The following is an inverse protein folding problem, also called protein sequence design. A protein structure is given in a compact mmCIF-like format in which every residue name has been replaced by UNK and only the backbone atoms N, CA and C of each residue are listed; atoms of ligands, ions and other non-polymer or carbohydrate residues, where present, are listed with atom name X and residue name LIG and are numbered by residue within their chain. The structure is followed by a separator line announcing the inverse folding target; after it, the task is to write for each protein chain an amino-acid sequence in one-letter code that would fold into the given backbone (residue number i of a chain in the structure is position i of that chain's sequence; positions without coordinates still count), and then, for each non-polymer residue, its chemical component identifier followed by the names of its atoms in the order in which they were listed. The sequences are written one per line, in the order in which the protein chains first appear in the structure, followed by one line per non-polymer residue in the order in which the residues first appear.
data_IF_441606589255
#
_entry.id   IF_441606589255
#
_cell.length_a   1.000
_cell.length_b   1.000
_cell.length_c   1.000
_cell.angle_alpha   90.00
_cell.angle_beta   90.00
_cell.angle_gamma   90.00
#
_symmetry.space_group_name_H-M   'P 1'
#
loop_
_entity.id
_entity.type
_entity.pdbx_description
1 polymer ?
#
# COMPACT_ATOMS: atom_id res chain seq x y z
N UNK A 1 5.38 -0.34 -10.96
CA UNK A 1 5.22 0.82 -9.97
C UNK A 1 4.83 0.30 -8.90
N UNK A 2 5.27 0.15 -7.28
CA UNK A 2 4.38 0.09 -6.07
C UNK A 2 4.02 1.01 -5.79
N UNK A 3 2.45 1.39 -5.00
CA UNK A 3 1.52 2.11 -4.14
C UNK A 3 1.80 1.63 -2.46
N UNK A 4 2.33 2.70 -1.89
CA UNK A 4 1.74 2.36 -0.56
C UNK A 4 1.61 3.29 -0.20
N UNK A 5 1.65 3.86 1.22
CA UNK A 5 0.94 4.87 2.32
C UNK A 5 2.70 5.66 2.21
N UNK A 6 2.44 6.88 2.37
CA UNK A 6 3.86 7.59 2.84
C UNK A 6 4.03 7.81 3.96
N UNK A 7 3.37 7.60 5.21
CA UNK A 7 3.97 7.28 6.35
C UNK A 7 4.67 6.17 6.54
N UNK A 8 4.72 5.02 5.56
CA UNK A 8 5.35 3.22 6.01
C UNK A 8 6.58 4.02 5.41
N UNK A 9 7.05 5.01 4.34
CA UNK A 9 8.83 5.16 4.00
C UNK A 9 9.10 6.77 4.56
N UNK A 10 8.63 7.49 5.72
CA UNK A 10 8.75 8.17 6.27
C UNK A 10 10.27 7.92 7.13
N UNK A 11 10.35 6.77 7.48
CA UNK A 11 11.77 6.81 7.84
C UNK A 11 12.86 7.29 7.34
N UNK A 12 13.87 8.04 7.90
CA UNK A 12 15.11 8.22 7.21
C UNK A 12 15.81 7.17 7.00
N UNK A 13 16.17 7.52 5.80
CA UNK A 13 17.23 6.59 5.01
C UNK A 13 18.14 6.65 4.80
N UNK A 14 19.24 6.47 5.73
CA UNK A 14 21.18 6.66 5.86
C UNK A 14 21.51 6.12 4.24
N UNK A 15 21.58 6.71 3.22
CA UNK A 15 22.10 6.47 2.36
C UNK A 15 23.79 6.35 2.62
N UNK A 16 24.66 7.30 3.36
CA UNK A 16 25.78 7.53 3.29
C UNK A 16 25.99 6.29 4.46
N UNK A 17 25.44 5.71 5.05
CA UNK A 17 25.57 4.34 6.06
C UNK A 17 25.07 2.64 4.97
N UNK A 18 25.00 3.39 3.86
CA UNK A 18 24.21 2.32 2.86
C UNK A 18 22.94 1.70 3.16
N UNK A 19 22.47 2.37 3.74
CA UNK A 19 20.83 1.93 3.73
C UNK A 19 20.05 2.26 2.66
N UNK A 20 19.36 1.26 2.62
CA UNK A 20 18.55 1.24 0.71
C UNK A 20 17.22 0.51 1.01
N UNK A 21 15.97 1.26 0.85
CA UNK A 21 14.71 0.63 0.14
C UNK A 21 14.84 -0.51 -0.23
N UNK A 22 14.24 -1.62 0.47
CA UNK A 22 13.85 -2.84 -0.10
C UNK A 22 12.44 -3.07 -0.05
N UNK A 23 11.84 -3.80 -1.30
CA UNK A 23 10.76 -4.50 -1.12
C UNK A 23 10.83 -5.94 -0.74
N UNK A 24 10.47 -7.01 -0.36
CA UNK A 24 10.04 -7.82 -0.64
C UNK A 24 9.19 -9.38 -1.66
N UNK A 25 9.65 -9.60 -2.61
CA UNK A 25 8.68 -10.11 -3.48
C UNK A 25 8.60 -11.70 -3.49
N UNK A 26 7.41 -12.67 -3.17
CA UNK A 26 7.09 -13.87 -3.06
C UNK A 26 6.09 -13.71 -4.38
N UNK A 27 6.26 -14.93 -5.47
CA UNK A 27 5.52 -15.33 -6.45
C UNK A 27 4.98 -16.91 -5.43
N UNK A 28 3.89 -17.40 -6.65
CA UNK A 28 3.95 -18.66 -5.92
C UNK A 28 4.78 -19.62 -6.82
N UNK A 29 5.21 -20.88 -6.15
CA UNK A 29 6.52 -21.55 -6.46
C UNK A 29 7.57 -20.97 -6.88
N UNK A 30 8.02 -19.43 -6.36
CA UNK A 30 9.22 -19.04 -6.42
C UNK A 30 10.11 -18.81 -4.93
N UNK A 31 10.95 -18.50 -4.94
CA UNK A 31 11.95 -18.34 -3.55
C UNK A 31 11.45 -16.95 -3.31
N UNK A 32 12.11 -16.51 -2.30
CA UNK A 32 11.55 -14.98 -2.23
C UNK A 32 12.49 -13.97 -2.33
N UNK A 33 12.83 -12.32 -2.88
CA UNK A 33 13.80 -11.84 -3.65
C UNK A 33 13.38 -10.50 -2.94
N UNK A 34 14.64 -10.19 -2.78
CA UNK A 34 14.72 -8.63 -1.84
C UNK A 34 14.68 -7.85 -3.25
N UNK A 35 14.39 -6.53 -3.57
CA UNK A 35 14.78 -5.87 -4.73
C UNK A 35 14.59 -4.17 -4.23
N UNK A 36 15.68 -3.85 -4.63
CA UNK A 36 15.77 -2.28 -4.40
C UNK A 36 14.54 -1.56 -5.07
N UNK A 37 14.09 -0.79 -4.04
CA UNK A 37 13.23 0.36 -4.46
C UNK A 37 13.43 1.73 -4.56
N UNK A 38 12.77 2.60 -5.19
CA UNK A 38 13.55 3.90 -5.03
C UNK A 38 12.08 4.94 -5.29
N UNK A 39 11.83 5.80 -4.08
CA UNK A 39 10.66 7.05 -4.14
C UNK A 39 10.79 7.63 -5.50
N UNK A 40 9.24 7.88 -6.14
CA UNK A 40 9.67 8.62 -7.10
C UNK A 40 8.27 9.48 -7.22
N UNK A 41 7.57 9.18 -5.79
CA UNK A 41 6.45 10.60 -5.84
C UNK A 41 5.50 10.60 -4.47
N UNK A 42 5.99 11.08 -4.01
CA UNK A 42 5.25 11.17 -2.26
C UNK A 42 4.07 12.53 -2.54
N UNK A 43 2.56 12.13 -1.92
CA UNK A 43 1.42 12.79 -1.61
C UNK A 43 1.51 12.80 0.02
N UNK A 44 1.88 13.33 0.58
CA UNK A 44 1.47 13.57 2.18
C UNK A 44 -0.11 13.67 2.67
N UNK A 45 -0.65 14.82 1.87
CA UNK A 45 -1.68 14.90 1.94
C UNK A 45 -2.66 14.30 1.91
N UNK A 46 -2.64 12.99 1.01
CA UNK A 46 -3.25 12.01 0.73
C UNK A 46 -3.12 10.39 1.51
N UNK A 47 -1.85 10.69 2.12
CA UNK A 47 -0.72 9.84 2.44
C UNK A 47 -0.46 8.71 1.60
N UNK A 48 -0.10 9.42 0.55
CA UNK A 48 0.48 8.02 -0.94
C UNK A 48 1.83 8.25 -1.06
N UNK A 49 2.33 7.35 -1.74
CA UNK A 49 3.60 7.40 -2.29
C UNK A 49 3.86 6.14 -3.01
N UNK A 50 4.66 6.23 -4.40
CA UNK A 50 4.95 5.57 -5.42
C UNK A 50 6.19 5.57 -5.67
N UNK A 51 6.55 4.08 -5.59
CA UNK A 51 8.04 3.40 -5.53
C UNK A 51 8.28 2.88 -7.05
N UNK A 52 9.32 2.68 -7.57
CA UNK A 52 10.13 2.06 -8.64
C UNK A 52 10.80 1.08 -8.11
N UNK A 53 10.63 -0.15 -8.46
CA UNK A 53 11.67 -1.46 -7.90
C UNK A 53 12.67 -2.12 -9.43
N UNK A 54 13.25 -2.33 -9.05
CA UNK A 54 14.21 -3.08 -9.84
C UNK A 54 14.06 -4.63 -9.95
N UNK A 55 14.48 -5.32 -11.25
CA UNK A 55 14.14 -6.77 -11.63
C UNK A 55 12.89 -6.70 -12.81
N UNK A 56 12.33 -7.88 -12.71
CA UNK A 56 11.07 -8.17 -13.64
C UNK A 56 9.99 -7.82 -13.61
N UNK A 57 8.95 -7.71 -14.21
CA UNK A 57 7.36 -6.63 -14.17
C UNK A 57 6.79 -7.97 -13.28
N UNK A 58 6.06 -7.35 -12.25
CA UNK A 58 5.25 -8.28 -11.39
C UNK A 58 3.66 -8.08 -11.87
N UNK A 59 3.16 -9.14 -11.88
CA UNK A 59 1.97 -8.90 -12.19
C UNK A 59 1.21 -7.89 -11.38
N UNK A 60 0.13 -6.64 -12.43
CA UNK A 60 -0.22 -6.08 -11.69
C UNK A 60 -1.71 -6.20 -11.12
N UNK A 61 -1.98 -5.34 -10.14
CA UNK A 61 -3.76 -5.65 -9.79
C UNK A 61 -4.44 -4.57 -10.80
N UNK A 62 -5.47 -5.13 -11.53
CA UNK A 62 -6.14 -4.59 -12.63
C UNK A 62 -7.37 -3.74 -11.25
N UNK A 63 -6.89 -2.19 -11.61
CA UNK A 63 -8.03 -1.01 -11.20
C UNK A 63 -8.88 -0.98 -11.73
N UNK A 64 -10.66 -1.30 -11.21
CA UNK A 64 -11.63 -1.20 -11.81
C UNK A 64 -12.05 0.13 -12.21
N UNK A 65 -12.34 0.66 -13.32
CA UNK A 65 -13.41 1.70 -13.33
C UNK A 65 -14.56 1.21 -12.56
N UNK A 66 -14.81 1.99 -11.02
CA UNK A 66 -16.01 1.46 -10.16
C UNK A 66 -16.82 1.51 -10.31
N UNK A 67 -18.27 1.10 -10.78
CA UNK A 67 -19.51 1.39 -10.24
C UNK A 67 -19.08 1.56 -8.69
N UNK A 68 -19.86 2.41 -8.24
CA UNK A 68 -20.10 3.25 -6.99
C UNK A 68 -19.97 1.97 -5.76
N UNK A 69 -19.10 1.77 -5.32
CA UNK A 69 -18.87 1.14 -4.08
C UNK A 69 -19.42 1.59 -3.10
N UNK A 70 -20.61 0.76 -2.47
CA UNK A 70 -21.78 0.94 -1.48
C UNK A 70 -21.66 0.01 0.09
N UNK A 71 -22.38 0.80 0.67
CA UNK A 71 -22.13 0.28 2.67
C UNK A 71 -22.61 -1.07 2.07
N UNK A 72 -22.30 -1.67 3.10
CA UNK A 72 -22.54 -3.48 3.37
C UNK A 72 -21.79 -4.02 2.18
N UNK A 73 -21.20 -3.94 1.43
CA UNK A 73 -20.52 -4.22 0.34
C UNK A 73 -19.42 -5.30 1.03
N UNK A 74 -19.30 -6.44 0.72
CA UNK A 74 -18.27 -7.32 1.10
C UNK A 74 -16.58 -7.07 0.74
N UNK A 75 -16.13 -6.51 1.18
CA UNK A 75 -14.53 -6.11 0.72
C UNK A 75 -13.46 -7.32 1.54
N UNK A 76 -12.31 -7.35 1.19
CA UNK A 76 -10.90 -8.20 1.95
C UNK A 76 -9.62 -7.18 1.38
N UNK A 77 -8.92 -7.29 2.50
CA UNK A 77 -7.97 -6.58 2.57
C UNK A 77 -6.19 -7.37 2.90
N UNK A 78 -5.52 -6.93 2.10
CA UNK A 78 -4.45 -8.12 2.62
C UNK A 78 -3.07 -7.33 2.25
N UNK A 79 -2.24 -7.66 3.55
CA UNK A 79 -0.81 -6.98 3.83
C UNK A 79 -0.10 -7.83 4.61
N UNK A 80 0.45 -7.34 5.53
CA UNK A 80 1.87 -7.63 6.55
C UNK A 80 1.50 -7.01 7.77
N UNK A 81 0.66 -7.49 8.41
CA UNK A 81 0.53 -6.98 9.78
C UNK A 81 2.11 -7.52 10.44
N UNK A 82 2.02 -6.33 11.85
CA UNK A 82 3.33 -6.83 11.88
C UNK A 82 4.63 -7.07 11.87
N UNK A 83 4.89 -6.96 10.07
CA UNK A 83 5.72 -7.12 9.51
C UNK A 83 6.72 -8.31 9.57
N UNK A 84 7.66 -8.52 9.54
CA UNK A 84 8.80 -9.70 9.62
C UNK A 84 8.22 -10.54 10.64
N UNK A 85 7.37 -10.28 11.95
CA UNK A 85 7.11 -10.30 13.41
C UNK A 85 6.86 -12.26 13.08
N UNK A 86 6.08 -12.24 11.78
CA UNK A 86 4.86 -13.33 11.96
C UNK A 86 5.47 -14.32 10.38
N UNK A 87 6.69 -14.02 9.80
CA UNK A 87 7.20 -13.79 8.44
C UNK A 87 6.98 -12.99 7.37
N UNK A 88 7.07 -13.35 6.64
CA UNK A 88 6.80 -12.28 5.50
C UNK A 88 5.75 -13.15 4.67
N UNK A 89 4.94 -13.31 5.14
CA UNK A 89 3.42 -14.09 4.45
C UNK A 89 1.96 -13.20 4.38
N UNK A 90 1.35 -12.96 3.39
CA UNK A 90 0.69 -11.98 3.30
C UNK A 90 -0.62 -12.35 4.46
N UNK A 91 -1.16 -11.51 4.97
CA UNK A 91 -2.67 -11.74 6.07
C UNK A 91 -3.54 -11.40 5.34
N UNK A 92 -4.79 -11.98 5.25
CA UNK A 92 -6.02 -11.48 4.53
C UNK A 92 -6.96 -11.09 5.25
N UNK A 93 -7.80 -10.38 5.81
CA UNK A 93 -8.97 -9.80 6.87
C UNK A 93 -10.10 -10.01 5.67
N UNK A 94 -11.21 -10.30 6.13
CA UNK A 94 -12.36 -9.53 4.93
C UNK A 94 -13.30 -9.02 6.03
N UNK A 95 -13.89 -7.85 5.42
CA UNK A 95 -14.89 -7.58 6.12
C UNK A 95 -15.93 -6.72 5.40
N UNK A 96 -16.52 -5.81 5.56
CA UNK A 96 -17.64 -4.86 4.90
C UNK A 96 -17.17 -3.70 4.80
N UNK A 97 -17.65 -2.93 3.78
CA UNK A 97 -17.58 -1.37 3.90
C UNK A 97 -18.73 -1.04 4.90
N UNK A 98 -18.45 -0.28 5.87
CA UNK A 98 -19.43 0.25 7.02
C UNK A 98 -19.70 1.54 6.50
N UNK A 99 -19.19 2.41 6.03
CA UNK A 99 -19.30 3.86 5.62
C UNK A 99 -18.80 4.37 4.70
N UNK A 100 -19.70 5.17 3.98
CA UNK A 100 -18.72 5.98 2.96
C UNK A 100 -18.98 7.58 3.60
N UNK A 101 -17.92 8.21 3.90
CA UNK A 101 -18.26 9.76 4.62
C UNK A 101 -18.03 10.32 3.47
N UNK A 102 -18.07 11.48 3.52
CA UNK A 102 -17.44 13.17 2.65
C UNK A 102 -15.72 13.22 3.49
N UNK A 103 -15.29 13.53 2.89
CA UNK A 103 -13.45 13.89 3.49
C UNK A 103 -13.84 15.42 4.15
N UNK A 104 -14.55 16.00 4.00
CA UNK A 104 -15.18 17.29 4.74
C UNK A 104 -16.40 17.24 5.37
N UNK A 105 -16.53 17.36 6.62
CA UNK A 105 -18.04 17.53 7.16
C UNK A 105 -18.75 18.78 7.27
N UNK A 106 -19.81 18.88 6.46
CA UNK A 106 -20.45 19.86 6.30
C UNK A 106 -20.21 21.00 7.34
N UNK A 107 -19.69 22.31 7.30
CA UNK A 107 -19.67 23.47 8.32
C UNK A 107 -21.22 23.62 9.24
N UNK A 108 -21.33 23.70 10.33
CA UNK A 108 -22.29 24.13 11.11
C UNK A 108 -23.79 25.01 10.44
N UNK A 109 -22.95 26.10 9.65
CA UNK A 109 -24.01 26.50 8.54
C UNK A 109 -23.98 26.59 7.44
N UNK A 110 -23.61 25.14 6.60
CA UNK A 110 -23.88 25.16 5.58
C UNK A 110 -25.26 24.72 5.24
N UNK A 111 -25.93 25.49 4.98
CA UNK A 111 -27.37 25.36 3.97
C UNK A 111 -27.48 24.91 3.22
#
# INVERSE_FOLDING_TARGET
TVATNAHVIQAAIDEVAGEKLVIIVRLAGAKAQQRPARVVAVDKGRDLALLRIDGPLLPALTLHDAEPVREGQSVAFTGFPIGGALGLSPVTHRGIISAITPIVLPGANAR
#
